data_IF_658719964431
#
_entry.id   IF_658719964431
#
_cell.length_a   1.000
_cell.length_b   1.000
_cell.length_c   1.000
_cell.angle_alpha   90.00
_cell.angle_beta   90.00
_cell.angle_gamma   90.00
#
_symmetry.space_group_name_H-M   'P 1'
#
loop_
_entity.id
_entity.type
_entity.pdbx_description
1 polymer ?
#
# COMPACT_ATOMS: atom_id res chain seq x y z
N UNK A 1 27.95 0.82 11.79
CA UNK A 1 27.28 2.24 11.78
C UNK A 1 27.14 2.89 10.09
N UNK A 2 25.77 3.73 9.56
CA UNK A 2 26.01 4.04 8.41
C UNK A 2 26.69 5.43 8.35
N UNK A 3 27.55 6.33 8.19
CA UNK A 3 28.54 7.49 7.52
C UNK A 3 27.07 8.47 7.79
N UNK A 4 27.70 9.82 7.73
CA UNK A 4 26.85 10.89 7.25
C UNK A 4 26.29 10.90 5.92
N UNK A 5 24.79 10.73 5.86
CA UNK A 5 24.16 11.07 4.22
C UNK A 5 23.65 11.82 4.43
N UNK A 6 23.38 12.57 3.61
CA UNK A 6 21.94 13.49 2.86
C UNK A 6 20.86 12.73 3.20
N UNK A 7 20.06 13.42 4.35
CA UNK A 7 18.57 13.76 4.82
C UNK A 7 18.57 12.90 5.86
N UNK A 8 19.67 12.46 6.38
CA UNK A 8 19.67 11.32 8.07
C UNK A 8 18.85 12.62 9.02
N UNK A 9 18.85 13.81 8.94
CA UNK A 9 18.05 14.21 9.88
C UNK A 9 16.89 13.98 9.87
N UNK A 10 15.98 14.04 8.80
CA UNK A 10 14.55 13.73 8.40
C UNK A 10 14.05 12.33 8.76
N UNK A 11 15.23 11.39 8.80
CA UNK A 11 15.00 9.91 9.02
C UNK A 11 15.10 9.25 10.34
N UNK A 12 16.69 10.53 10.82
CA UNK A 12 16.21 10.61 12.22
C UNK A 12 14.98 10.93 13.29
N UNK A 13 14.78 11.73 12.40
CA UNK A 13 13.41 12.76 13.06
C UNK A 13 12.21 11.86 12.97
N UNK A 14 12.29 10.98 12.01
CA UNK A 14 11.09 10.04 11.47
C UNK A 14 11.39 8.81 12.47
N UNK A 15 12.58 8.13 12.89
CA UNK A 15 12.87 7.02 13.82
C UNK A 15 12.53 7.48 14.95
N UNK A 16 12.66 9.12 15.48
CA UNK A 16 12.52 9.07 17.37
C UNK A 16 11.80 9.56 17.71
N UNK A 17 10.78 10.56 16.58
CA UNK A 17 9.34 11.40 16.78
C UNK A 17 8.23 11.35 15.87
N UNK A 18 8.68 10.62 15.11
CA UNK A 18 7.48 10.87 14.16
C UNK A 18 6.61 9.25 13.53
N UNK A 19 5.61 9.48 13.48
CA UNK A 19 4.93 8.45 12.51
C UNK A 19 4.76 8.72 10.81
N UNK A 20 5.24 8.10 10.11
CA UNK A 20 4.67 8.10 8.86
C UNK A 20 3.20 8.80 8.56
N UNK A 21 2.81 9.81 7.41
CA UNK A 21 2.01 10.09 7.33
C UNK A 21 0.81 9.54 6.33
N UNK A 22 1.69 8.64 5.39
CA UNK A 22 1.32 7.50 4.62
C UNK A 22 2.44 6.66 4.73
N UNK A 23 1.65 5.22 4.04
CA UNK A 23 2.43 3.86 4.17
C UNK A 23 2.57 3.21 2.79
N UNK A 24 2.92 2.60 2.40
CA UNK A 24 3.05 1.88 1.42
C UNK A 24 2.65 0.33 1.96
N UNK A 25 1.21 -0.08 1.27
CA UNK A 25 1.31 -1.32 1.71
C UNK A 25 0.29 -2.18 0.43
N UNK A 26 0.45 -3.43 0.37
CA UNK A 26 0.00 -4.29 -0.71
C UNK A 26 -1.50 -4.47 -0.44
N UNK A 27 -2.48 -4.72 -1.40
CA UNK A 27 -3.76 -4.58 -1.37
C UNK A 27 -3.96 -6.01 -2.80
N UNK A 28 -4.83 -6.47 -2.55
CA UNK A 28 -5.68 -7.25 -2.83
C UNK A 28 -6.88 -7.24 -3.74
N UNK A 29 -7.13 -7.13 -5.12
CA UNK A 29 -8.31 -6.41 -5.86
C UNK A 29 -9.56 -7.43 -6.02
N UNK A 30 -10.59 -7.39 -5.36
CA UNK A 30 -11.80 -8.28 -5.80
C UNK A 30 -11.69 -8.23 -7.05
N UNK A 31 -11.67 -9.19 -7.62
CA UNK A 31 -11.60 -9.76 -9.01
C UNK A 31 -10.82 -9.41 -9.88
N UNK A 32 -11.05 -9.37 -11.29
CA UNK A 32 -9.36 -9.52 -12.44
C UNK A 32 -9.21 -8.09 -13.34
N UNK A 33 -9.82 -7.42 -12.63
CA UNK A 33 -9.65 -6.04 -13.20
C UNK A 33 -8.70 -4.98 -12.59
N UNK A 34 -7.47 -4.77 -13.78
CA UNK A 34 -6.62 -4.06 -13.33
C UNK A 34 -6.47 -2.87 -13.28
N UNK A 35 -6.58 -2.21 -12.25
CA UNK A 35 -7.15 -0.72 -11.80
C UNK A 35 -5.41 0.08 -12.08
N UNK A 36 -6.20 1.13 -12.77
CA UNK A 36 -4.62 2.03 -13.27
C UNK A 36 -3.78 2.75 -12.46
N UNK A 37 -2.28 3.17 -12.31
CA UNK A 37 -1.60 3.71 -11.58
C UNK A 37 -2.60 5.29 -11.43
N UNK A 38 -2.56 5.55 -10.01
CA UNK A 38 -2.84 6.71 -9.86
C UNK A 38 -4.05 6.94 -9.44
N UNK A 39 -4.92 5.63 -9.59
CA UNK A 39 -6.27 6.03 -8.95
C UNK A 39 -6.44 5.81 -8.01
N UNK A 40 -7.72 7.02 -7.50
CA UNK A 40 -7.70 7.13 -6.06
C UNK A 40 -8.34 5.93 -5.22
N UNK A 41 -7.59 5.54 -4.20
CA UNK A 41 -8.33 4.81 -2.82
C UNK A 41 -9.51 5.72 -2.22
N UNK A 42 -10.32 4.87 -1.51
CA UNK A 42 -11.92 5.85 -0.89
C UNK A 42 -12.10 4.98 0.33
N UNK A 43 -12.28 5.87 1.40
CA UNK A 43 -12.76 4.99 2.61
C UNK A 43 -14.29 5.97 3.05
N UNK A 44 -15.37 5.91 3.22
CA UNK A 44 -16.59 6.56 3.35
C UNK A 44 -16.48 8.03 2.93
N UNK A 45 -16.11 7.61 1.32
CA UNK A 45 -16.83 8.65 0.56
C UNK A 45 -15.44 9.80 0.09
N UNK A 46 -14.29 9.90 1.18
CA UNK A 46 -13.39 10.69 1.10
C UNK A 46 -11.81 9.73 0.70
N UNK A 47 -11.05 10.62 -0.01
CA UNK A 47 -9.96 10.09 -0.72
C UNK A 47 -8.51 9.82 0.09
N UNK A 48 -8.25 8.44 0.69
CA UNK A 48 -7.82 8.04 1.38
C UNK A 48 -6.18 7.49 1.32
N UNK A 49 -5.63 7.33 -0.56
CA UNK A 49 -4.78 6.81 -0.52
C UNK A 49 -4.82 7.15 -2.46
N UNK A 50 -4.07 6.14 -3.08
CA UNK A 50 -3.79 6.03 -4.25
C UNK A 50 -3.50 4.39 -4.50
N UNK A 51 -3.76 3.80 -5.95
CA UNK A 51 -2.88 2.57 -6.53
C UNK A 51 -1.72 2.73 -7.20
N UNK A 52 -0.54 2.73 -6.61
CA UNK A 52 0.62 2.89 -7.33
C UNK A 52 1.05 2.21 -8.57
N UNK A 53 0.62 0.43 -8.46
CA UNK A 53 1.17 -0.36 -9.48
C UNK A 53 0.78 -1.53 -9.03
N UNK A 54 -0.67 -1.97 -10.28
CA UNK A 54 -1.41 -3.22 -10.04
C UNK A 54 -1.10 -4.58 -11.40
N UNK A 55 -1.11 -5.12 -11.08
CA UNK A 55 -1.03 -6.68 -11.72
C UNK A 55 -1.23 -7.95 -11.66
N UNK A 56 -2.03 -8.61 -12.36
CA UNK A 56 -2.28 -10.11 -12.19
C UNK A 56 -1.03 -11.31 -11.55
N UNK A 57 -1.30 -11.65 -10.48
CA UNK A 57 -0.08 -12.49 -10.45
C UNK A 57 -0.82 -14.13 -10.71
N UNK A 58 0.49 -14.39 -10.90
CA UNK A 58 0.08 -15.77 -11.81
C UNK A 58 -0.19 -17.38 -10.80
N UNK A 59 1.09 -17.05 -9.80
CA UNK A 59 1.47 -17.81 -8.72
C UNK A 59 -0.01 -17.54 -7.58
N UNK A 60 -0.45 -16.35 -7.48
CA UNK A 60 -1.67 -16.25 -6.52
C UNK A 60 -2.81 -16.24 -6.81
N UNK A 61 -3.17 -16.47 -8.45
CA UNK A 61 -4.35 -16.61 -9.12
C UNK A 61 -5.55 -15.31 -8.49
N UNK A 62 -4.80 -14.00 -8.56
CA UNK A 62 -5.66 -12.92 -8.14
C UNK A 62 -4.18 -11.70 -8.76
N UNK A 63 -5.60 -10.52 -8.72
CA UNK A 63 -5.40 -9.22 -9.06
C UNK A 63 -4.51 -8.77 -7.49
N UNK A 64 -3.23 -7.87 -7.69
CA UNK A 64 -2.80 -7.59 -6.50
C UNK A 64 -2.07 -5.96 -6.73
N UNK A 65 -2.17 -5.19 -5.96
CA UNK A 65 -1.71 -3.80 -6.29
C UNK A 65 -0.78 -3.51 -5.19
N UNK A 66 0.54 -2.58 -5.47
CA UNK A 66 0.62 -1.69 -4.52
C UNK A 66 0.20 -0.30 -4.30
N UNK A 67 -0.10 0.59 -3.10
CA UNK A 67 -1.08 1.43 -2.67
C UNK A 67 -0.19 2.12 -1.54
N UNK A 68 -0.08 3.19 -1.79
CA UNK A 68 0.21 4.29 -0.32
C UNK A 68 -1.25 4.90 -0.05
N UNK A 69 -1.42 5.01 1.24
CA UNK A 69 -2.89 5.21 1.93
C UNK A 69 -2.03 5.93 2.90
N UNK A 70 -2.99 6.89 3.56
CA UNK A 70 -2.86 7.67 4.48
C UNK A 70 -2.54 7.38 6.36
N UNK A 71 -2.42 7.36 6.79
CA UNK A 71 -2.06 6.80 8.63
C UNK A 71 -3.50 6.89 8.72
N UNK A 72 -3.97 5.33 9.26
CA UNK A 72 -5.18 4.43 10.22
C UNK A 72 -5.85 4.28 8.60
N UNK A 73 -5.47 3.54 7.51
CA UNK A 73 -6.03 3.02 6.68
C UNK A 73 -5.48 2.31 6.05
N UNK A 74 -4.06 1.61 6.83
CA UNK A 74 -2.70 0.64 6.34
C UNK A 74 -2.71 -0.62 7.11
N UNK A 75 -4.27 -1.12 8.21
CA UNK A 75 -4.25 -1.96 8.60
C UNK A 75 -4.16 -3.19 8.28
N UNK A 76 -3.86 -4.66 7.89
CA UNK A 76 -4.30 -5.64 7.43
C UNK A 76 -5.60 -5.93 7.44
N UNK A 77 -6.59 -6.46 6.72
CA UNK A 77 -7.26 -6.63 6.71
C UNK A 77 -8.69 -5.68 6.49
N UNK A 78 -7.91 -4.36 6.22
CA UNK A 78 -8.99 -3.04 6.18
C UNK A 78 -9.25 -3.35 4.60
N UNK A 79 -10.81 -3.02 4.75
CA UNK A 79 -11.18 -2.90 3.00
C UNK A 79 -11.78 -1.33 2.49
N UNK A 80 -11.23 -1.29 1.45
CA UNK A 80 -11.53 -0.14 1.16
C UNK A 80 -12.12 -0.12 -0.62
N UNK A 81 -12.14 0.92 -1.70
CA UNK A 81 -12.65 0.77 -2.51
C UNK A 81 -11.82 1.76 -3.58
N UNK A 82 -11.59 1.20 -4.86
CA UNK A 82 -11.21 2.19 -6.05
C UNK A 82 -12.19 2.11 -7.44
N UNK A 83 -13.05 3.35 -7.21
CA UNK A 83 -14.43 2.94 -7.89
C UNK A 83 -15.35 2.49 -7.20
N UNK A 84 -16.06 1.02 -7.80
CA UNK A 84 -16.80 0.32 -7.68
C UNK A 84 -16.36 -0.91 -7.59
N UNK A 85 -14.89 -1.39 -6.63
CA UNK A 85 -14.00 -2.31 -6.70
C UNK A 85 -13.90 -2.21 -5.74
N UNK A 86 -13.90 -3.25 -4.36
CA UNK A 86 -13.42 -3.57 -3.31
C UNK A 86 -11.89 -4.38 -3.35
N UNK A 87 -11.15 -3.40 -2.35
CA UNK A 87 -9.82 -3.87 -2.35
C UNK A 87 -9.83 -4.12 -0.55
N UNK A 88 -8.54 -4.71 -0.46
CA UNK A 88 -8.19 -5.34 0.57
C UNK A 88 -6.64 -5.10 1.16
N UNK A 89 -6.01 -4.55 2.19
CA UNK A 89 -5.09 -4.61 2.87
C UNK A 89 -4.12 -5.69 2.76
N UNK A 90 -3.33 -6.12 2.50
CA UNK A 90 -2.89 -6.97 2.80
C UNK A 90 -1.35 -6.79 3.33
N UNK A 91 -0.61 -8.04 3.85
CA UNK A 91 0.62 -8.14 4.44
C UNK A 91 1.54 -8.43 3.15
N UNK A 92 2.67 -7.53 2.77
CA UNK A 92 3.58 -7.77 2.28
C UNK A 92 4.82 -8.16 3.21
N UNK A 93 5.83 -9.17 2.06
CA UNK A 93 5.84 -9.01 0.47
C UNK A 93 4.51 -10.33 0.75
N UNK A 94 3.73 -10.41 -0.78
CA UNK A 94 2.90 -10.85 -1.63
C UNK A 94 2.98 -12.66 -1.33
N UNK A 95 4.22 -13.18 -1.77
CA UNK A 95 4.63 -14.08 -1.59
C UNK A 95 6.06 -14.52 -0.80
N UNK A 96 6.53 -14.98 -0.08
CA UNK A 96 7.90 -15.29 0.51
C UNK A 96 8.64 -16.53 -0.20
N UNK A 97 10.21 -15.90 -1.10
CA UNK A 97 10.66 -17.09 -1.14
C UNK A 97 10.87 -18.06 0.03
N UNK A 98 10.83 -19.05 0.12
CA UNK A 98 11.52 -19.75 0.59
C UNK A 98 12.67 -20.62 -0.04
N UNK A 99 14.12 -19.99 0.32
CA UNK A 99 15.50 -20.31 -0.01
C UNK A 99 15.84 -21.63 1.06
#
# INVERSE_FOLDING_TARGET
DKGCYIGQEVIAKMHFRGKPRRYLVGVEVDGDEILEPNTDIVAENNTVGRITSCVYSPQLDRVIALAIVRRGMHDVGQCLQVGDIAVKVVVLPFVTRND
#
